data_IF_148980804931
#
_entry.id   IF_148980804931
#
_cell.length_a   1.000
_cell.length_b   1.000
_cell.length_c   1.000
_cell.angle_alpha   90.00
_cell.angle_beta   90.00
_cell.angle_gamma   90.00
#
_symmetry.space_group_name_H-M   'P 1'
#
loop_
_entity.id
_entity.type
_entity.pdbx_description
1 polymer ?
#
# COMPACT_ATOMS: atom_id res chain seq x y z
N UNK A 1 -54.97 9.41 6.69
CA UNK A 1 -55.71 11.38 7.30
C UNK A 1 -55.89 11.62 8.27
N UNK A 2 -54.74 12.49 8.59
CA UNK A 2 -54.66 13.32 10.17
C UNK A 2 -52.85 13.38 10.52
N UNK A 3 -52.33 14.14 9.85
CA UNK A 3 -51.77 14.88 10.66
C UNK A 3 -51.00 14.86 12.18
N UNK A 4 -49.89 15.50 11.96
CA UNK A 4 -49.38 15.53 13.20
C UNK A 4 -47.69 16.18 12.80
N UNK A 5 -48.16 17.58 12.93
CA UNK A 5 -47.69 18.91 12.98
C UNK A 5 -47.26 19.45 14.27
N UNK A 6 -46.41 19.60 14.60
CA UNK A 6 -45.62 20.16 15.73
C UNK A 6 -44.17 20.38 15.97
N UNK A 7 -43.20 21.17 15.79
CA UNK A 7 -42.59 22.23 16.37
C UNK A 7 -42.02 21.67 17.44
N UNK A 8 -40.85 22.01 17.13
CA UNK A 8 -39.89 23.17 18.20
C UNK A 8 -38.93 23.40 17.50
N UNK A 9 -38.43 25.43 17.13
CA UNK A 9 -38.12 25.98 16.70
C UNK A 9 -36.81 25.74 17.61
N UNK A 10 -35.42 25.93 17.90
CA UNK A 10 -34.58 26.31 18.59
C UNK A 10 -33.05 26.94 17.39
N UNK A 11 -33.75 28.87 17.43
CA UNK A 11 -32.46 29.43 17.04
C UNK A 11 -32.19 30.46 18.08
N UNK A 12 -30.44 29.82 18.54
CA UNK A 12 -30.01 30.92 19.42
C UNK A 12 -28.45 30.39 19.24
N UNK A 13 -28.19 31.11 17.98
CA UNK A 13 -26.94 32.30 18.20
C UNK A 13 -25.94 32.44 19.45
N UNK A 14 -24.66 31.62 18.74
CA UNK A 14 -23.16 31.71 19.89
C UNK A 14 -22.70 32.46 18.83
N UNK A 15 -21.67 33.52 19.59
CA UNK A 15 -21.04 34.70 19.09
C UNK A 15 -19.75 34.28 18.84
N UNK A 16 -19.32 35.33 17.53
CA UNK A 16 -18.18 35.61 17.21
C UNK A 16 -17.69 36.21 18.75
N UNK A 17 -16.20 35.23 18.57
CA UNK A 17 -15.29 36.37 19.32
C UNK A 17 -13.78 36.68 19.03
N UNK A 18 -14.22 37.55 17.89
CA UNK A 18 -12.99 37.90 17.86
C UNK A 18 -11.74 38.33 18.35
N UNK A 19 -10.55 37.90 18.89
CA UNK A 19 -9.60 38.57 19.01
C UNK A 19 -8.40 38.38 19.11
N UNK A 20 -7.91 40.03 18.16
CA UNK A 20 -6.23 40.12 17.87
C UNK A 20 -5.72 39.42 18.59
N UNK A 21 -4.34 38.88 18.12
CA UNK A 21 -2.71 38.90 18.82
C UNK A 21 -1.99 39.79 17.97
N UNK A 22 -1.51 40.37 18.09
CA UNK A 22 -0.01 41.36 17.86
C UNK A 22 0.52 40.51 17.17
N UNK A 23 1.57 41.51 16.13
CA UNK A 23 2.53 41.69 15.66
C UNK A 23 3.74 41.71 15.95
N UNK A 24 4.82 40.16 15.64
CA UNK A 24 5.95 40.04 15.78
C UNK A 24 6.93 40.16 14.37
N UNK A 25 7.79 41.77 14.40
CA UNK A 25 8.93 42.19 13.43
C UNK A 25 9.46 40.89 13.90
N UNK A 26 10.22 39.78 13.16
CA UNK A 26 11.22 39.05 13.14
C UNK A 26 12.03 39.20 11.98
N UNK A 27 13.06 40.59 11.94
CA UNK A 27 14.52 40.45 11.07
C UNK A 27 14.52 39.33 9.67
N UNK A 28 14.87 40.03 8.38
CA UNK A 28 15.70 39.57 7.40
C UNK A 28 16.54 39.04 7.56
N UNK A 29 17.15 37.97 7.20
CA UNK A 29 18.88 37.68 6.66
C UNK A 29 18.84 37.26 5.18
N UNK A 30 18.83 37.78 4.05
CA UNK A 30 19.09 37.54 3.00
C UNK A 30 20.61 36.88 2.46
N UNK A 31 20.19 35.34 2.65
CA UNK A 31 21.71 34.66 2.10
C UNK A 31 21.78 33.94 0.68
N UNK A 32 21.43 35.03 -0.43
CA UNK A 32 21.79 34.44 -1.94
C UNK A 32 22.87 34.12 -2.29
N UNK A 33 23.01 33.16 -2.92
CA UNK A 33 23.63 32.63 -3.66
C UNK A 33 25.36 32.58 -3.55
N UNK A 34 25.81 31.10 -3.87
CA UNK A 34 26.61 30.75 -5.01
C UNK A 34 26.40 29.27 -5.31
N UNK A 35 25.77 29.64 -6.76
CA UNK A 35 26.66 29.16 -7.72
C UNK A 35 27.46 28.16 -7.75
N UNK A 36 26.98 26.95 -7.46
CA UNK A 36 27.72 25.80 -7.89
C UNK A 36 27.15 25.17 -9.48
N UNK A 37 28.58 25.31 -10.38
CA UNK A 37 27.76 25.09 -12.13
C UNK A 37 29.28 24.46 -12.74
N UNK A 38 28.73 23.15 -12.23
CA UNK A 38 29.26 22.01 -12.64
C UNK A 38 28.02 20.37 -12.62
N UNK A 39 27.49 19.71 -13.17
CA UNK A 39 27.89 18.96 -14.25
C UNK A 39 27.03 18.83 -15.09
N UNK A 40 26.72 18.44 -16.62
CA UNK A 40 25.72 18.22 -17.70
C UNK A 40 25.16 17.21 -17.10
N UNK A 41 23.95 16.48 -17.03
CA UNK A 41 23.76 15.23 -18.28
C UNK A 41 22.08 15.14 -18.75
N UNK A 42 21.97 15.38 -19.88
CA UNK A 42 21.28 15.35 -20.56
C UNK A 42 19.54 14.30 -20.48
N UNK A 43 18.49 14.69 -20.71
CA UNK A 43 17.46 13.98 -21.87
C UNK A 43 17.45 12.75 -21.13
N UNK A 44 16.70 12.25 -19.86
CA UNK A 44 15.95 11.03 -20.28
C UNK A 44 14.59 11.48 -20.49
N UNK A 45 14.62 10.60 -21.55
CA UNK A 45 13.21 10.21 -22.33
C UNK A 45 12.64 9.02 -21.46
N UNK A 46 11.67 9.18 -20.76
CA UNK A 46 11.03 7.38 -20.57
C UNK A 46 10.74 6.90 -21.66
N UNK A 47 11.76 6.26 -21.59
CA UNK A 47 11.91 4.76 -22.84
C UNK A 47 11.70 3.53 -22.10
N UNK A 48 10.60 3.13 -22.32
CA UNK A 48 10.72 1.68 -21.47
C UNK A 48 11.66 0.95 -21.96
N UNK A 49 13.17 0.65 -21.88
CA UNK A 49 13.78 -0.21 -22.10
C UNK A 49 14.58 -0.83 -20.77
N UNK A 50 14.21 -2.35 -20.71
CA UNK A 50 14.56 -3.14 -19.81
C UNK A 50 16.21 -3.45 -19.92
N UNK A 51 16.78 -3.21 -18.63
CA UNK A 51 18.25 -3.04 -18.68
C UNK A 51 18.41 -4.26 -17.47
N UNK A 52 18.50 -5.50 -17.28
CA UNK A 52 19.07 -6.80 -17.02
C UNK A 52 20.37 -6.88 -17.80
N UNK A 53 21.29 -6.15 -17.25
CA UNK A 53 22.53 -6.11 -18.64
C UNK A 53 23.86 -6.23 -17.86
N UNK A 54 24.12 -7.38 -17.52
CA UNK A 54 25.31 -8.14 -17.15
C UNK A 54 24.93 -9.00 -18.42
N UNK A 55 26.09 -8.96 -19.51
CA UNK A 55 26.15 -9.72 -20.64
C UNK A 55 26.51 -10.97 -20.78
N UNK A 56 25.64 -12.04 -19.89
CA UNK A 56 25.66 -13.52 -19.56
C UNK A 56 24.95 -14.00 -20.95
N UNK A 57 26.09 -14.14 -21.75
CA UNK A 57 25.71 -15.00 -23.46
C UNK A 57 25.28 -16.06 -23.28
N UNK A 58 24.21 -15.93 -23.37
CA UNK A 58 23.04 -17.07 -23.17
C UNK A 58 23.16 -18.53 -24.67
N UNK A 59 23.89 -17.93 -25.03
CA UNK A 59 24.84 -18.85 -26.49
C UNK A 59 25.63 -19.46 -25.85
N UNK A 60 26.59 -19.27 -24.42
CA UNK A 60 27.07 -20.36 -24.23
C UNK A 60 27.15 -21.38 -23.24
N UNK A 61 26.14 -21.12 -22.80
CA UNK A 61 26.10 -21.86 -21.53
C UNK A 61 25.36 -23.75 -21.94
N UNK A 62 25.21 -23.78 -22.82
CA UNK A 62 24.86 -25.10 -23.71
C UNK A 62 26.23 -25.93 -24.33
N UNK A 63 26.68 -25.50 -23.82
CA UNK A 63 28.65 -25.60 -24.70
C UNK A 63 29.46 -26.35 -23.57
N UNK A 64 29.36 -25.61 -22.29
CA UNK A 64 30.66 -26.44 -21.78
C UNK A 64 29.99 -27.78 -21.14
N UNK A 65 28.74 -28.39 -21.52
CA UNK A 65 28.73 -29.77 -21.28
C UNK A 65 29.03 -30.82 -21.52
N UNK A 66 29.87 -30.18 -22.42
CA UNK A 66 30.67 -31.56 -23.76
C UNK A 66 32.15 -30.81 -23.80
N UNK A 67 32.94 -31.01 -22.48
CA UNK A 67 34.21 -30.95 -22.55
C UNK A 67 34.42 -31.41 -21.13
N UNK A 68 34.45 -32.56 -20.86
CA UNK A 68 35.31 -33.79 -19.86
C UNK A 68 34.71 -34.37 -19.31
N UNK A 69 34.66 -35.93 -20.07
CA UNK A 69 34.28 -36.91 -18.72
C UNK A 69 33.48 -38.05 -19.71
N UNK A 70 34.36 -38.83 -20.71
CA UNK A 70 34.28 -39.89 -21.38
C UNK A 70 34.24 -41.51 -20.32
N UNK A 71 33.10 -41.53 -19.81
CA UNK A 71 33.13 -43.22 -19.12
C UNK A 71 32.06 -44.26 -18.93
N UNK A 72 32.16 -44.73 -20.68
CA UNK A 72 31.29 -46.22 -20.12
C UNK A 72 29.69 -46.86 -19.55
N UNK A 73 28.85 -46.47 -20.40
CA UNK A 73 28.03 -47.31 -20.17
C UNK A 73 26.77 -47.31 -21.12
N UNK A 74 27.79 -48.52 -22.23
CA UNK A 74 27.03 -49.20 -22.87
C UNK A 74 26.17 -50.51 -22.35
N UNK A 75 24.42 -49.74 -22.65
CA UNK A 75 23.93 -50.96 -22.01
C UNK A 75 22.14 -49.90 -22.01
N UNK A 76 21.71 -51.25 -22.91
CA UNK A 76 20.16 -50.92 -23.05
C UNK A 76 19.08 -49.58 -23.78
N UNK A 77 18.85 -49.33 -25.06
CA UNK A 77 17.83 -48.91 -25.85
C UNK A 77 16.50 -49.53 -24.96
N UNK A 78 15.95 -48.89 -24.32
CA UNK A 78 14.30 -49.31 -24.24
C UNK A 78 13.90 -48.92 -25.16
N UNK A 79 13.37 -49.45 -26.30
CA UNK A 79 12.54 -48.66 -27.81
C UNK A 79 11.33 -47.90 -27.29
N UNK A 80 11.33 -46.93 -26.53
CA UNK A 80 10.14 -46.23 -26.63
C UNK A 80 9.01 -46.08 -28.08
N UNK A 81 8.54 -47.24 -28.22
CA UNK A 81 7.03 -47.36 -29.25
C UNK A 81 6.56 -45.72 -29.40
N UNK A 82 6.65 -45.56 -30.68
CA UNK A 82 5.80 -44.29 -30.80
C UNK A 82 4.04 -45.04 -30.97
N UNK A 83 3.67 -44.96 -29.84
CA UNK A 83 2.31 -45.02 -29.09
C UNK A 83 1.91 -43.51 -29.74
N UNK A 84 0.97 -43.49 -30.54
CA UNK A 84 0.31 -42.71 -31.48
C UNK A 84 -0.36 -41.82 -29.86
N UNK A 85 0.14 -40.40 -29.93
CA UNK A 85 -0.29 -39.43 -29.02
C UNK A 85 -1.80 -38.80 -29.40
N UNK A 86 -2.53 -39.99 -29.53
CA UNK A 86 -3.98 -39.41 -28.98
C UNK A 86 -4.31 -38.25 -28.46
N UNK A 87 -4.42 -36.90 -28.84
CA UNK A 87 -4.56 -35.53 -28.66
C UNK A 87 -5.97 -35.63 -28.04
N UNK A 88 -5.89 -36.03 -27.01
CA UNK A 88 -6.34 -36.14 -25.60
C UNK A 88 -6.56 -34.46 -25.53
N UNK A 89 -7.42 -33.81 -25.85
CA UNK A 89 -7.87 -32.90 -25.84
C UNK A 89 -8.02 -32.50 -24.19
N UNK A 90 -7.44 -31.64 -23.12
CA UNK A 90 -7.40 -31.60 -22.11
C UNK A 90 -8.93 -30.83 -22.32
N UNK A 91 -10.21 -31.81 -21.68
CA UNK A 91 -11.56 -31.70 -21.45
C UNK A 91 -11.58 -30.18 -21.18
N UNK A 92 -12.45 -29.66 -21.08
CA UNK A 92 -13.25 -28.45 -20.73
C UNK A 92 -12.67 -28.46 -19.11
N UNK A 93 -12.07 -27.00 -18.43
CA UNK A 93 -11.88 -27.31 -17.35
C UNK A 93 -13.07 -27.70 -16.47
N UNK A 94 -13.02 -28.69 -15.45
CA UNK A 94 -13.20 -29.20 -14.29
C UNK A 94 -14.47 -28.14 -13.90
N UNK A 95 -15.33 -28.46 -13.63
CA UNK A 95 -16.59 -27.71 -12.75
C UNK A 95 -15.92 -27.03 -11.75
N UNK A 96 -15.20 -28.05 -10.89
CA UNK A 96 -14.03 -27.81 -9.58
C UNK A 96 -13.14 -26.57 -10.47
N UNK A 97 -12.38 -26.77 -11.17
CA UNK A 97 -11.45 -25.45 -11.40
C UNK A 97 -12.04 -24.30 -11.57
N UNK A 98 -13.42 -24.02 -12.39
CA UNK A 98 -14.10 -23.21 -13.00
C UNK A 98 -14.51 -21.94 -11.19
N UNK A 99 -15.30 -22.99 -10.27
CA UNK A 99 -14.99 -22.86 -9.04
C UNK A 99 -13.69 -21.68 -7.96
N UNK A 100 -12.80 -23.00 -8.54
CA UNK A 100 -11.54 -22.32 -7.82
C UNK A 100 -10.93 -20.90 -8.42
N UNK A 101 -10.83 -20.99 -9.79
CA UNK A 101 -10.63 -19.58 -10.48
C UNK A 101 -11.32 -18.52 -9.75
N UNK A 102 -12.85 -18.56 -9.89
CA UNK A 102 -13.75 -17.68 -9.36
C UNK A 102 -13.28 -17.26 -8.00
N UNK A 103 -13.20 -18.29 -7.24
CA UNK A 103 -12.85 -17.63 -5.90
C UNK A 103 -11.19 -16.82 -5.77
N UNK A 104 -10.34 -17.19 -6.57
CA UNK A 104 -9.15 -16.24 -7.10
C UNK A 104 -9.35 -15.03 -7.14
N UNK A 105 -10.40 -15.24 -7.97
CA UNK A 105 -10.75 -13.93 -8.64
C UNK A 105 -11.44 -13.09 -7.63
N UNK A 106 -12.26 -13.25 -7.31
CA UNK A 106 -12.89 -12.64 -6.19
C UNK A 106 -12.25 -12.34 -4.87
N UNK A 107 -10.85 -12.93 -4.32
CA UNK A 107 -10.05 -12.71 -3.73
C UNK A 107 -9.24 -11.73 -3.56
N UNK A 108 -8.90 -11.62 -4.98
CA UNK A 108 -8.06 -10.50 -5.70
C UNK A 108 -9.23 -9.02 -6.30
N UNK A 109 -9.74 -9.28 -6.05
CA UNK A 109 -11.19 -8.28 -6.28
C UNK A 109 -11.17 -7.14 -4.93
N UNK A 110 -11.55 -8.52 -3.87
CA UNK A 110 -11.99 -7.70 -2.09
C UNK A 110 -10.60 -7.23 -1.65
N UNK A 111 -9.55 -8.06 -2.13
CA UNK A 111 -8.26 -7.33 -1.67
C UNK A 111 -7.52 -5.95 -2.22
N UNK A 112 -8.13 -5.62 -3.67
CA UNK A 112 -7.86 -4.39 -4.37
C UNK A 112 -8.95 -3.70 -4.42
N UNK A 113 -10.19 -3.85 -3.47
CA UNK A 113 -11.53 -2.54 -2.78
C UNK A 113 -10.34 -2.51 -1.83
N UNK A 114 -10.06 -3.42 -0.78
CA UNK A 114 -9.29 -2.68 0.46
C UNK A 114 -8.24 -1.62 0.12
N UNK A 115 -7.14 -2.57 -0.57
CA UNK A 115 -6.14 -1.33 -1.15
C UNK A 115 -6.75 0.02 -1.57
N UNK A 116 -7.47 -0.24 -2.45
CA UNK A 116 -7.94 1.66 -3.16
C UNK A 116 -9.03 1.97 -2.14
N UNK A 117 -9.65 1.45 -1.21
CA UNK A 117 -10.17 2.45 -0.13
C UNK A 117 -9.30 2.74 1.05
N UNK A 118 -8.00 2.06 1.18
CA UNK A 118 -7.28 2.62 2.49
C UNK A 118 -6.47 3.80 1.63
N UNK A 119 -5.90 3.64 0.83
CA UNK A 119 -5.53 4.77 -0.29
C UNK A 119 -5.94 5.65 -0.71
N UNK A 120 -7.34 6.08 -1.29
CA UNK A 120 -7.91 7.05 -1.07
C UNK A 120 -8.50 7.86 0.30
N UNK A 121 -8.66 7.09 1.53
CA UNK A 121 -8.29 7.47 2.68
C UNK A 121 -6.79 8.31 3.04
N UNK A 122 -5.95 7.82 2.44
CA UNK A 122 -4.45 8.33 2.58
C UNK A 122 -4.24 9.49 1.61
N UNK A 123 -4.77 9.91 0.54
CA UNK A 123 -4.55 10.53 -0.46
C UNK A 123 -5.76 11.44 0.20
N UNK A 124 -6.46 11.26 0.93
CA UNK A 124 -7.58 12.49 2.01
C UNK A 124 -6.68 13.19 2.94
N UNK A 125 -5.74 12.32 3.20
CA UNK A 125 -4.97 12.81 4.55
C UNK A 125 -3.96 13.67 4.24
N UNK A 126 -3.39 13.60 2.70
CA UNK A 126 -2.50 14.05 2.34
C UNK A 126 -2.46 15.58 1.37
N UNK A 127 -4.24 15.65 1.11
CA UNK A 127 -4.43 16.72 0.35
C UNK A 127 -5.69 17.25 1.21
N UNK A 128 -6.30 17.37 1.98
CA UNK A 128 -7.52 17.78 2.92
C UNK A 128 -6.45 19.44 4.13
N UNK A 129 -7.45 20.19 3.80
CA UNK A 129 -6.94 21.33 4.87
C UNK A 129 -7.21 21.23 6.37
N UNK A 130 -6.44 22.38 6.44
CA UNK A 130 -5.75 22.17 8.02
C UNK A 130 -6.79 22.12 9.18
N UNK A 131 -8.04 21.61 8.89
CA UNK A 131 -9.08 21.55 9.90
C UNK A 131 -8.88 20.12 10.88
N UNK A 132 -8.86 20.36 12.05
CA UNK A 132 -8.06 18.59 12.95
C UNK A 132 -9.58 17.88 13.04
N UNK A 133 -10.65 18.30 12.75
CA UNK A 133 -11.91 17.48 12.81
C UNK A 133 -11.89 16.23 11.53
N UNK A 134 -11.85 16.81 10.18
CA UNK A 134 -11.85 15.85 9.60
C UNK A 134 -10.63 14.93 9.39
N UNK A 135 -9.51 15.18 9.71
CA UNK A 135 -8.44 14.60 9.65
C UNK A 135 -7.96 13.57 10.91
N UNK A 136 -9.15 13.42 12.34
CA UNK A 136 -9.15 12.95 12.74
C UNK A 136 -10.02 11.81 12.49
N UNK A 137 -11.33 12.15 12.14
CA UNK A 137 -12.21 10.98 11.39
C UNK A 137 -11.44 10.13 10.06
N UNK A 138 -10.77 10.71 9.36
CA UNK A 138 -10.07 9.75 8.70
C UNK A 138 -9.04 9.31 9.18
N UNK A 139 -8.19 9.05 10.23
CA UNK A 139 -7.27 8.52 10.89
C UNK A 139 -8.19 7.46 11.69
N UNK A 140 -9.72 7.69 12.21
CA UNK A 140 -10.42 6.40 12.55
C UNK A 140 -10.84 5.69 11.82
N UNK A 141 -11.19 6.22 10.84
CA UNK A 141 -11.73 5.16 9.46
C UNK A 141 -10.49 5.03 8.47
N UNK A 142 -9.33 4.75 8.95
CA UNK A 142 -8.41 3.95 8.57
C UNK A 142 -7.84 3.02 9.78
N UNK A 143 -7.99 3.45 10.47
CA UNK A 143 -7.84 2.39 12.27
C UNK A 143 -9.22 1.16 12.05
N UNK A 144 -9.90 1.62 11.73
CA UNK A 144 -11.48 0.74 11.50
C UNK A 144 -11.40 -0.65 10.12
N UNK A 145 -10.42 0.30 9.18
CA UNK A 145 -9.86 -0.50 7.74
C UNK A 145 -9.15 -1.83 8.04
N UNK A 146 -8.02 -1.18 9.26
CA UNK A 146 -6.92 -2.09 9.31
C UNK A 146 -7.57 -2.97 10.39
N UNK A 147 -8.83 -2.96 11.15
CA UNK A 147 -8.71 -4.26 12.11
C UNK A 147 -10.09 -4.54 11.74
N UNK A 148 -10.57 -4.28 10.39
CA UNK A 148 -11.56 -5.36 9.64
C UNK A 148 -10.27 -6.44 8.56
N UNK A 149 -9.11 -5.56 8.02
CA UNK A 149 -8.04 -6.63 7.36
C UNK A 149 -7.74 -7.42 8.22
N UNK A 150 -7.65 -7.75 9.56
CA UNK A 150 -6.72 -7.96 10.48
C UNK A 150 -5.23 -7.56 10.23
N UNK A 151 -4.09 -6.36 9.93
CA UNK A 151 -3.65 -5.75 9.43
C UNK A 151 -3.33 -4.45 8.32
N UNK A 152 -1.68 -5.01 7.61
CA UNK A 152 -2.16 -4.13 6.53
C UNK A 152 -2.21 -4.79 5.82
N UNK A 153 -2.77 -4.45 4.16
CA UNK A 153 -3.46 -4.65 3.31
C UNK A 153 -1.77 -5.27 2.54
N UNK A 154 -2.03 -6.51 1.63
CA UNK A 154 -0.78 -6.37 0.47
C UNK A 154 -0.06 -5.72 -0.38
N UNK A 155 1.02 -5.24 -0.12
CA UNK A 155 1.93 -4.23 -0.62
C UNK A 155 2.16 -2.94 -0.31
N UNK A 156 1.11 -2.65 0.89
CA UNK A 156 1.39 -1.40 1.42
C UNK A 156 1.87 -1.76 3.12
N UNK A 157 3.71 -1.21 2.71
CA UNK A 157 4.28 -1.06 3.99
C UNK A 157 3.94 -0.10 5.09
N UNK A 158 3.62 -0.52 6.12
CA UNK A 158 3.95 0.28 7.41
C UNK A 158 4.71 1.77 7.01
N UNK A 159 5.53 1.65 6.82
CA UNK A 159 6.20 3.15 6.59
C UNK A 159 6.13 3.98 5.43
N UNK A 160 5.50 3.57 4.84
CA UNK A 160 4.96 3.95 3.69
C UNK A 160 3.78 5.28 4.37
N UNK A 161 3.07 4.63 4.86
CA UNK A 161 1.93 5.23 5.50
C UNK A 161 2.32 5.89 6.47
N UNK A 162 3.03 5.62 7.38
CA UNK A 162 4.15 6.76 8.96
C UNK A 162 4.50 7.70 7.71
N UNK A 163 5.22 7.54 6.69
CA UNK A 163 5.67 8.63 6.05
C UNK A 163 4.50 9.61 5.51
N UNK A 164 3.71 8.92 4.79
CA UNK A 164 2.75 10.07 3.80
C UNK A 164 1.99 10.84 5.32
N UNK A 165 1.55 10.19 6.74
CA UNK A 165 1.44 11.07 7.05
C UNK A 165 2.09 12.54 8.09
N UNK A 166 3.58 11.63 8.26
CA UNK A 166 4.68 12.18 9.19
C UNK A 166 4.96 13.70 8.06
N UNK A 167 4.42 13.60 6.14
CA UNK A 167 4.92 14.95 5.34
C UNK A 167 3.75 15.53 5.47
N UNK A 168 2.18 15.05 5.85
CA UNK A 168 1.32 16.08 6.20
C UNK A 168 2.02 16.63 7.67
N UNK A 169 1.77 16.15 8.32
CA UNK A 169 2.35 16.60 9.84
C UNK A 169 3.78 17.60 9.79
N UNK A 170 4.78 17.90 8.84
CA UNK A 170 5.59 18.59 8.68
C UNK A 170 4.86 19.65 7.47
N UNK A 171 3.63 19.69 7.19
CA UNK A 171 3.49 20.93 6.36
C UNK A 171 2.77 22.02 7.43
N UNK A 172 2.45 21.66 8.39
CA UNK A 172 1.60 22.19 9.26
C UNK A 172 1.14 22.46 10.60
N UNK A 173 0.35 23.16 11.28
CA UNK A 173 0.39 23.03 13.50
C UNK A 173 -0.58 21.63 12.97
N UNK A 174 0.31 20.45 13.78
CA UNK A 174 -0.39 19.72 14.48
C UNK A 174 -1.06 19.63 15.60
N UNK A 175 -2.18 19.72 15.63
CA UNK A 175 -2.96 19.27 16.99
C UNK A 175 -2.86 17.73 18.04
N UNK A 176 -3.13 18.02 19.31
CA UNK A 176 -3.29 17.07 19.98
C UNK A 176 -3.87 16.17 19.72
N UNK A 177 -5.32 16.29 19.31
CA UNK A 177 -5.97 15.43 18.92
C UNK A 177 -5.77 14.04 18.17
N UNK A 178 -5.59 14.84 16.52
CA UNK A 178 -5.29 13.96 15.40
C UNK A 178 -3.88 13.26 15.49
N UNK A 179 -2.51 13.79 16.73
CA UNK A 179 -1.56 12.76 17.08
C UNK A 179 -1.96 11.84 17.71
N UNK A 180 -3.35 11.42 18.72
CA UNK A 180 -3.79 10.43 19.06
C UNK A 180 -4.16 9.63 18.36
N UNK A 181 -5.27 9.99 17.65
CA UNK A 181 -5.81 9.04 16.96
C UNK A 181 -4.43 8.32 15.47
N UNK A 182 -3.38 9.36 15.40
CA UNK A 182 -2.68 8.50 14.61
C UNK A 182 -1.30 7.61 15.34
N UNK A 183 -1.84 7.72 16.85
CA UNK A 183 -0.60 6.79 17.94
C UNK A 183 -1.40 5.75 17.82
N UNK A 184 -2.97 5.79 17.61
CA UNK A 184 -3.63 4.56 17.67
C UNK A 184 -3.90 3.53 16.88
N UNK A 185 -3.60 4.20 15.30
CA UNK A 185 -3.18 3.92 14.09
C UNK A 185 -2.33 2.52 14.26
N UNK A 186 -1.26 3.60 14.97
CA UNK A 186 0.40 2.75 14.65
C UNK A 186 0.60 1.45 15.69
N UNK A 187 -0.58 1.67 16.75
CA UNK A 187 -0.66 0.43 17.81
C UNK A 187 -1.09 -0.17 17.50
N UNK A 188 -2.41 -0.40 16.96
CA UNK A 188 -2.88 -1.24 16.26
C UNK A 188 -2.47 -1.90 14.88
N UNK A 189 -1.55 -1.42 13.91
CA UNK A 189 -1.09 -1.71 13.05
C UNK A 189 0.52 -2.46 13.48
N UNK A 190 0.63 -2.41 14.49
CA UNK A 190 2.03 -3.17 15.39
C UNK A 190 1.12 -4.19 16.43
N UNK A 191 -0.06 -4.59 16.64
CA UNK A 191 -0.86 -5.13 17.19
C UNK A 191 -0.85 -5.91 16.43
N UNK A 192 -1.03 -5.68 15.21
CA UNK A 192 -2.41 -7.05 14.34
C UNK A 192 -0.76 -7.53 13.41
N UNK A 193 0.90 -6.70 13.65
CA UNK A 193 1.49 -7.29 12.94
C UNK A 193 2.52 -8.32 14.29
N UNK A 194 2.38 -8.27 15.09
CA UNK A 194 2.69 -8.65 16.11
C UNK A 194 2.68 -10.48 16.34
N UNK A 195 3.28 -11.12 16.46
CA UNK A 195 3.06 -13.05 16.44
C UNK A 195 2.45 -13.33 18.02
N UNK A 196 2.20 -12.23 18.92
CA UNK A 196 1.69 -12.47 20.22
C UNK A 196 0.44 -12.50 20.60
N UNK A 197 -0.27 -12.07 19.65
CA UNK A 197 -2.14 -11.44 19.84
C UNK A 197 -2.83 -12.62 20.94
N UNK A 198 -2.86 -13.47 20.78
CA UNK A 198 -3.84 -14.31 21.62
C UNK A 198 -3.11 -14.26 23.36
N UNK A 199 -2.16 -13.82 23.69
CA UNK A 199 -1.58 -13.88 24.48
C UNK A 199 -1.76 -12.48 25.60
N UNK A 200 -2.21 -11.28 24.95
CA UNK A 200 -2.95 -10.53 25.67
C UNK A 200 -4.30 -10.34 26.34
N UNK A 201 -5.33 -11.58 25.32
CA UNK A 201 -6.68 -11.57 25.16
C UNK A 201 -7.05 -12.54 26.54
N UNK A 202 -5.85 -13.44 26.83
CA UNK A 202 -5.91 -14.36 28.23
C UNK A 202 -5.63 -13.59 29.47
N UNK A 203 -5.46 -11.80 29.46
CA UNK A 203 -4.95 -11.72 30.83
C UNK A 203 -6.19 -10.33 31.02
N UNK A 204 -7.05 -10.59 31.30
CA UNK A 204 -8.36 -9.76 31.77
C UNK A 204 -7.34 -9.30 33.45
N UNK A 205 -7.55 -7.71 33.21
CA UNK A 205 -6.87 -7.16 34.45
C UNK A 205 -8.23 -6.98 35.02
#
# INVERSE_FOLDING_TARGET
MKLNTLSVLIALAFSASTSAFTTGLFSKTSFRRQIGQCMSNDNVNVELDGTFGEPLDRRGALSSLIAGGSAMLLGGQPAFAASAQKTVYLTEPTDEFKESEKQRMEFRQTQFRLKTAMQTLLDRIAKEDDTEAPLVSDLEALQDLIVKIGGMPLGIKRDDLVKQVRSRKAKGPWGTKPEYAYQDVIREISFQQSPNKDKDVANPL
#
